data_IF_275382592354
#
_entry.id   IF_275382592354
#
_cell.length_a   1.000
_cell.length_b   1.000
_cell.length_c   1.000
_cell.angle_alpha   90.00
_cell.angle_beta   90.00
_cell.angle_gamma   90.00
#
_symmetry.space_group_name_H-M   'P 1'
#
loop_
_entity.id
_entity.type
_entity.pdbx_description
1 polymer ?
#
# COMPACT_ATOMS: atom_id res chain seq x y z
N UNK A 1 21.59 -65.33 -21.29
CA UNK A 1 20.34 -65.29 -21.37
C UNK A 1 19.79 -64.05 -20.52
N UNK A 2 19.05 -63.31 -20.82
CA UNK A 2 18.92 -62.12 -19.13
C UNK A 2 17.25 -62.61 -18.84
N UNK A 3 16.98 -62.21 -17.62
CA UNK A 3 15.96 -61.49 -17.18
C UNK A 3 16.59 -61.06 -15.68
N UNK A 4 16.31 -59.54 -16.33
CA UNK A 4 16.39 -58.42 -15.50
C UNK A 4 14.68 -58.32 -15.04
N UNK A 5 14.11 -58.19 -13.68
CA UNK A 5 13.06 -58.16 -13.20
C UNK A 5 12.96 -56.79 -12.77
N UNK A 6 12.18 -55.37 -12.74
CA UNK A 6 11.42 -54.40 -12.34
C UNK A 6 10.50 -54.81 -11.27
N UNK A 7 11.04 -54.68 -10.27
CA UNK A 7 9.83 -54.46 -9.18
C UNK A 7 9.42 -53.22 -8.75
N UNK A 8 8.79 -52.73 -9.94
CA UNK A 8 7.83 -51.17 -9.80
C UNK A 8 7.22 -51.46 -8.54
N UNK A 9 7.67 -51.57 -7.36
CA UNK A 9 6.72 -51.50 -6.28
C UNK A 9 6.44 -50.02 -5.70
N UNK A 10 5.39 -49.61 -6.62
CA UNK A 10 4.65 -49.02 -6.15
C UNK A 10 4.59 -47.22 -5.70
N UNK A 11 4.37 -46.63 -6.39
CA UNK A 11 4.37 -44.77 -6.20
C UNK A 11 3.82 -44.97 -4.58
N UNK A 12 4.24 -44.70 -4.07
CA UNK A 12 4.36 -44.05 -2.38
C UNK A 12 4.19 -42.67 -2.72
N UNK A 13 2.55 -42.04 -2.30
CA UNK A 13 2.72 -40.95 -1.51
C UNK A 13 2.98 -40.09 -2.53
N UNK A 14 2.00 -39.51 -3.41
CA UNK A 14 1.74 -38.27 -4.20
C UNK A 14 0.42 -37.64 -3.54
N UNK A 15 -0.28 -38.05 -2.63
CA UNK A 15 -1.25 -37.23 -2.18
C UNK A 15 -0.91 -35.79 -1.71
N UNK A 16 -1.45 -34.92 -3.22
CA UNK A 16 -0.83 -33.55 -2.96
C UNK A 16 -1.16 -32.82 -1.15
N UNK A 17 -0.52 -33.36 -0.45
CA UNK A 17 -0.12 -31.77 0.41
C UNK A 17 -0.56 -30.58 -0.15
N UNK A 18 -1.23 -29.68 -1.01
CA UNK A 18 -1.65 -28.68 -1.30
C UNK A 18 -1.25 -27.79 -0.18
N UNK A 19 -0.19 -27.57 0.15
CA UNK A 19 0.72 -26.72 2.00
C UNK A 19 -0.58 -26.01 1.77
N UNK A 20 -0.94 -26.03 3.48
CA UNK A 20 -2.07 -25.23 3.50
C UNK A 20 -1.25 -23.70 3.38
N UNK A 21 0.24 -23.53 3.60
CA UNK A 21 1.00 -22.09 3.40
C UNK A 21 0.74 -21.41 2.51
N UNK A 22 -0.02 -22.43 0.90
CA UNK A 22 -0.27 -21.72 0.27
C UNK A 22 -1.92 -21.16 0.40
N UNK A 23 -2.57 -21.59 0.68
CA UNK A 23 -3.80 -21.10 0.12
C UNK A 23 -3.79 -19.88 1.49
N UNK A 24 -2.95 -19.82 2.86
CA UNK A 24 -2.98 -18.71 3.68
C UNK A 24 -2.13 -17.62 3.08
N UNK A 25 -1.30 -17.97 2.34
CA UNK A 25 -0.51 -16.70 1.92
C UNK A 25 -1.50 -15.78 0.47
N UNK A 26 -2.37 -16.89 -0.02
CA UNK A 26 -3.68 -16.16 -1.02
C UNK A 26 -4.09 -15.65 -0.55
N UNK A 27 -5.10 -15.96 0.93
CA UNK A 27 -5.91 -15.03 1.79
C UNK A 27 -5.19 -14.45 2.11
N UNK A 28 -3.57 -14.43 2.97
CA UNK A 28 -2.74 -12.80 3.32
C UNK A 28 -3.00 -11.84 1.76
N UNK A 29 -2.90 -12.25 1.24
CA UNK A 29 -3.00 -11.13 -0.33
C UNK A 29 -4.06 -10.73 -0.26
N UNK A 30 -4.88 -11.14 -0.58
CA UNK A 30 -6.11 -10.42 -0.67
C UNK A 30 -6.80 -10.09 0.56
N UNK A 31 -6.52 -10.42 1.69
CA UNK A 31 -7.14 -9.59 3.02
C UNK A 31 -6.19 -8.31 2.59
N UNK A 32 -4.73 -8.34 2.61
CA UNK A 32 -3.77 -6.89 2.37
C UNK A 32 -4.23 -6.19 1.45
N UNK A 33 -4.72 -6.74 0.12
CA UNK A 33 -5.24 -5.89 -1.21
C UNK A 33 -6.69 -5.09 -0.71
N UNK A 34 -7.40 -5.93 -0.03
CA UNK A 34 -9.17 -5.45 0.47
C UNK A 34 -8.93 -4.28 1.15
N UNK A 35 -8.10 -4.55 2.34
CA UNK A 35 -7.62 -3.43 3.64
C UNK A 35 -6.77 -2.28 3.05
N UNK A 36 -6.42 -2.57 1.57
CA UNK A 36 -5.38 -1.33 0.40
C UNK A 36 -6.43 -0.56 0.59
N UNK A 37 -7.64 -0.76 -0.65
CA UNK A 37 -8.96 -0.01 -1.35
C UNK A 37 -9.16 1.03 0.18
N UNK A 38 -9.71 0.55 1.21
CA UNK A 38 -10.46 1.85 1.61
C UNK A 38 -9.15 2.94 2.36
N UNK A 39 -8.08 2.09 2.94
CA UNK A 39 -6.55 3.20 2.98
C UNK A 39 -7.07 4.33 1.67
N UNK A 40 -6.58 3.85 0.72
CA UNK A 40 -6.41 4.28 -0.68
C UNK A 40 -7.65 5.42 -0.65
N UNK A 41 -8.80 4.96 -0.57
CA UNK A 41 -10.01 6.14 -0.39
C UNK A 41 -9.65 7.23 0.42
N UNK A 42 -9.40 6.65 1.84
CA UNK A 42 -9.74 7.86 3.02
C UNK A 42 -8.43 8.76 2.49
N UNK A 43 -6.78 8.37 1.81
CA UNK A 43 -6.22 9.34 1.82
C UNK A 43 -6.31 10.24 0.94
N UNK A 44 -7.13 9.62 -0.46
CA UNK A 44 -7.70 10.25 -1.28
C UNK A 44 -9.11 11.25 -0.75
N UNK A 45 -9.91 10.86 0.14
CA UNK A 45 -10.47 11.85 0.65
C UNK A 45 -10.24 13.10 1.37
N UNK A 46 -9.31 12.72 2.26
CA UNK A 46 -8.44 13.62 3.01
C UNK A 46 -7.76 14.75 1.91
N UNK A 47 -7.32 14.42 0.81
CA UNK A 47 -6.90 15.03 -0.14
C UNK A 47 -8.06 16.10 -0.94
N UNK A 48 -9.07 15.26 -1.45
CA UNK A 48 -9.97 15.81 -1.75
C UNK A 48 -10.66 17.02 -1.03
N UNK A 49 -11.25 16.86 -0.19
CA UNK A 49 -11.11 18.09 1.52
C UNK A 49 -10.33 18.72 1.39
N UNK A 50 -9.13 18.90 1.65
CA UNK A 50 -7.83 19.79 1.38
C UNK A 50 -8.32 20.69 -0.14
N UNK A 51 -8.64 19.81 -0.99
CA UNK A 51 -8.35 20.45 -2.43
C UNK A 51 -9.55 21.35 -2.61
N UNK A 52 -11.01 21.01 -2.00
CA UNK A 52 -12.12 21.74 -1.95
C UNK A 52 -11.84 22.97 -1.31
N UNK A 53 -11.22 23.39 0.04
CA UNK A 53 -10.95 24.41 0.58
C UNK A 53 -10.46 25.56 0.13
N UNK A 54 -10.99 27.00 0.18
CA UNK A 54 -10.42 28.12 -0.78
C UNK A 54 -8.75 28.28 -0.38
N UNK A 55 -8.31 29.25 -1.32
CA UNK A 55 -7.01 29.84 -1.44
C UNK A 55 -6.82 29.97 0.32
N UNK A 56 -7.48 31.00 0.69
CA UNK A 56 -7.36 31.80 1.86
C UNK A 56 -7.18 30.40 3.06
N UNK A 57 -7.90 29.68 3.08
CA UNK A 57 -8.33 28.82 3.91
C UNK A 57 -7.22 28.23 4.12
N UNK A 58 -6.55 27.54 2.91
CA UNK A 58 -5.41 26.74 2.98
C UNK A 58 -3.89 26.99 3.36
N UNK A 59 -4.01 28.60 2.66
CA UNK A 59 -3.07 29.49 2.88
C UNK A 59 -2.72 29.87 4.60
N UNK A 60 -4.27 29.56 5.63
CA UNK A 60 -3.99 29.67 7.36
C UNK A 60 -3.69 28.66 7.48
N UNK A 61 -3.48 27.38 6.99
CA UNK A 61 -2.79 26.09 7.39
C UNK A 61 -0.85 25.88 6.70
N UNK A 62 -1.05 26.92 5.91
CA UNK A 62 0.24 26.97 5.40
C UNK A 62 0.62 26.12 4.35
N UNK A 63 -0.22 25.93 3.63
CA UNK A 63 -0.21 25.11 2.32
C UNK A 63 -0.65 25.79 0.98
N UNK A 64 -0.40 25.04 0.48
CA UNK A 64 -0.75 25.69 -1.61
C UNK A 64 -1.36 24.60 -2.03
N UNK A 65 -1.83 25.22 -3.29
CA UNK A 65 -2.59 24.42 -4.11
C UNK A 65 -1.79 23.29 -4.78
N UNK A 66 -0.36 23.69 -4.70
CA UNK A 66 0.66 23.17 -5.70
C UNK A 66 1.23 21.91 -4.64
N UNK A 67 1.01 22.39 -3.27
CA UNK A 67 1.75 21.10 -1.96
C UNK A 67 0.53 20.12 -2.18
N UNK A 68 -0.62 20.30 -2.68
CA UNK A 68 -2.03 19.31 -2.76
C UNK A 68 -1.92 18.42 -4.11
N UNK A 69 -1.02 18.74 -4.63
CA UNK A 69 -1.12 18.16 -5.98
C UNK A 69 0.12 17.53 -5.91
N UNK A 70 1.16 18.09 -5.60
CA UNK A 70 2.27 17.38 -5.25
C UNK A 70 1.97 16.02 -4.33
N UNK A 71 1.12 16.25 -3.71
CA UNK A 71 0.89 15.12 -2.87
C UNK A 71 -0.29 14.01 -3.29
N UNK A 72 -0.75 14.48 -4.20
CA UNK A 72 -1.40 13.20 -5.13
C UNK A 72 -0.70 12.55 -6.32
N UNK A 73 0.71 13.16 -6.20
CA UNK A 73 1.42 12.38 -6.69
C UNK A 73 2.10 11.32 -6.20
N UNK A 74 1.95 11.57 -5.10
CA UNK A 74 2.62 10.21 -3.97
C UNK A 74 2.02 8.80 -3.89
N UNK A 75 3.03 7.89 -3.61
CA UNK A 75 2.54 6.37 -3.94
C UNK A 75 1.97 6.26 -2.45
N UNK A 76 0.71 5.19 -2.55
CA UNK A 76 -0.63 5.22 -1.82
C UNK A 76 0.26 4.69 -0.47
N UNK A 77 1.55 4.29 -0.62
CA UNK A 77 2.22 3.53 1.11
C UNK A 77 2.20 4.84 1.88
N UNK A 78 2.02 6.05 1.36
CA UNK A 78 2.76 7.27 2.34
C UNK A 78 1.37 8.06 2.46
N UNK A 79 1.00 8.75 3.32
CA UNK A 79 0.28 9.30 4.35
C UNK A 79 -0.09 10.66 4.00
N UNK A 80 -0.65 10.68 3.25
CA UNK A 80 -0.69 12.29 2.61
C UNK A 80 -0.73 13.56 3.03
N UNK A 81 -1.45 13.02 4.29
CA UNK A 81 -1.51 13.93 6.05
C UNK A 81 -0.29 14.53 6.01
N UNK A 82 0.61 13.37 6.70
CA UNK A 82 1.63 13.58 7.08
C UNK A 82 2.96 14.52 6.47
N UNK A 83 2.72 13.97 4.46
CA UNK A 83 4.06 14.54 4.05
C UNK A 83 3.79 15.78 3.83
N UNK A 84 2.55 16.39 3.96
CA UNK A 84 1.68 18.00 3.70
C UNK A 84 2.04 19.05 5.42
N UNK A 85 2.16 17.84 6.62
CA UNK A 85 2.75 18.56 7.50
C UNK A 85 3.89 18.97 7.56
N UNK A 86 4.73 17.77 7.32
CA UNK A 86 6.23 17.96 6.99
C UNK A 86 6.43 19.03 6.16
N UNK A 87 5.82 19.39 4.94
CA UNK A 87 6.18 20.22 4.21
C UNK A 87 6.31 22.04 4.59
N UNK A 88 5.20 21.86 5.82
CA UNK A 88 4.86 23.59 6.45
C UNK A 88 5.58 23.31 7.34
N UNK A 89 5.94 22.44 8.26
CA UNK A 89 7.10 22.43 8.99
C UNK A 89 8.50 23.18 8.73
N UNK A 90 9.17 22.45 7.83
CA UNK A 90 9.62 22.83 6.86
C UNK A 90 10.51 23.89 6.30
N UNK A 91 9.29 24.57 6.00
CA UNK A 91 8.81 25.95 5.91
C UNK A 91 8.54 26.87 6.92
N UNK A 92 8.38 26.23 7.67
CA UNK A 92 7.97 27.39 9.46
C UNK A 92 9.57 27.56 9.11
N UNK A 93 10.24 25.96 9.72
CA UNK A 93 11.71 26.34 10.22
C UNK A 93 12.60 27.08 9.10
N UNK A 94 12.36 26.98 8.02
CA UNK A 94 13.05 27.76 7.27
C UNK A 94 13.21 29.37 7.28
N UNK A 95 12.05 29.75 8.15
CA UNK A 95 11.51 31.30 8.16
C UNK A 95 12.34 31.71 9.58
N UNK A 96 12.86 30.61 10.27
CA UNK A 96 12.58 31.05 11.65
C UNK A 96 14.37 30.97 11.68
N UNK A 97 15.14 30.78 10.60
CA UNK A 97 16.70 30.03 10.63
C UNK A 97 17.20 31.78 9.69
#
# INVERSE_FOLDING_TARGET
>A
MTTTVPFVGLAADRLSHASPSRLFRLLAVVTSALLWLPRFWKARSDLAGLAAMTECERRDIGLTAFDIENALALPVDRDPTEVLARVVDDRRHGRES
#
